data_IF_937219081408
#
_entry.id   IF_937219081408
#
_cell.length_a   1.000
_cell.length_b   1.000
_cell.length_c   1.000
_cell.angle_alpha   90.00
_cell.angle_beta   90.00
_cell.angle_gamma   90.00
#
_symmetry.space_group_name_H-M   'P 1'
#
loop_
_entity.id
_entity.type
_entity.pdbx_description
1 polymer ?
#
# COMPACT_ATOMS: atom_id res chain seq x y z
N UNK A 1 55.26 -46.80 -10.63
CA UNK A 1 55.17 -48.40 -10.56
C UNK A 1 54.61 -48.76 -11.66
N UNK A 2 55.12 -49.58 -12.74
CA UNK A 2 55.16 -50.22 -14.43
C UNK A 2 54.22 -50.77 -14.17
N UNK A 3 53.02 -50.05 -14.71
CA UNK A 3 51.57 -51.23 -15.50
C UNK A 3 52.07 -52.70 -15.32
N UNK A 4 51.57 -53.93 -14.88
CA UNK A 4 51.73 -54.80 -15.56
C UNK A 4 51.12 -55.32 -16.77
N UNK A 5 51.51 -55.08 -17.88
CA UNK A 5 50.33 -55.49 -19.06
C UNK A 5 50.75 -56.84 -19.34
N UNK A 6 50.12 -57.51 -18.47
CA UNK A 6 49.81 -59.13 -19.44
C UNK A 6 49.27 -59.16 -20.50
N UNK A 7 49.83 -59.07 -21.58
CA UNK A 7 49.45 -59.51 -22.84
C UNK A 7 48.89 -61.11 -22.34
N UNK A 8 47.89 -61.12 -22.82
CA UNK A 8 47.16 -62.74 -22.48
C UNK A 8 47.63 -63.75 -23.78
N UNK A 9 48.87 -63.86 -24.43
CA UNK A 9 49.17 -64.49 -25.29
C UNK A 9 51.19 -64.68 -24.57
N UNK A 10 51.71 -64.13 -23.56
CA UNK A 10 53.02 -64.54 -22.61
C UNK A 10 53.22 -65.36 -22.12
N UNK A 11 53.69 -66.75 -22.12
CA UNK A 11 53.26 -67.71 -21.46
C UNK A 11 53.93 -67.22 -19.84
N UNK A 12 53.50 -67.28 -18.58
CA UNK A 12 54.16 -66.45 -17.52
C UNK A 12 55.66 -67.49 -17.30
N UNK A 13 56.75 -66.77 -17.12
CA UNK A 13 58.08 -68.24 -16.94
C UNK A 13 57.54 -69.54 -15.84
N UNK A 14 56.66 -68.97 -15.10
CA UNK A 14 56.40 -70.11 -13.90
C UNK A 14 55.39 -71.15 -15.30
N UNK A 15 54.42 -70.62 -15.50
CA UNK A 15 53.89 -71.84 -16.40
C UNK A 15 54.39 -72.32 -17.54
N UNK A 16 55.84 -71.74 -18.25
CA UNK A 16 56.22 -72.15 -19.13
C UNK A 16 57.44 -73.57 -18.27
N UNK A 17 57.51 -73.00 -17.42
CA UNK A 17 58.75 -74.54 -15.80
C UNK A 17 57.56 -75.08 -15.72
N UNK A 18 56.19 -74.99 -15.69
CA UNK A 18 55.69 -76.33 -14.63
C UNK A 18 54.89 -77.15 -16.35
N UNK A 19 54.91 -76.28 -17.86
CA UNK A 19 54.93 -77.38 -18.77
C UNK A 19 55.83 -77.88 -18.66
N UNK A 20 56.94 -77.42 -18.81
CA UNK A 20 58.36 -78.15 -18.87
C UNK A 20 58.37 -79.81 -17.92
N UNK A 21 58.11 -79.68 -16.92
CA UNK A 21 57.78 -80.65 -15.79
C UNK A 21 56.53 -81.56 -16.46
N UNK A 22 55.67 -81.12 -17.03
CA UNK A 22 55.13 -82.16 -17.15
C UNK A 22 55.66 -82.79 -19.31
N UNK A 23 56.08 -82.21 -19.30
CA UNK A 23 56.64 -82.67 -20.64
C UNK A 23 57.83 -83.52 -20.59
N UNK A 24 58.60 -83.51 -19.34
CA UNK A 24 59.55 -84.27 -18.60
C UNK A 24 58.76 -85.79 -18.48
N UNK A 25 57.92 -85.34 -17.90
CA UNK A 25 56.84 -86.78 -16.76
C UNK A 25 57.20 -86.82 -15.46
N UNK A 26 57.93 -85.10 -14.90
CA UNK A 26 57.79 -84.99 -13.70
C UNK A 26 56.86 -84.64 -12.80
N UNK A 27 56.51 -84.45 -13.30
CA UNK A 27 54.54 -84.32 -12.79
C UNK A 27 53.44 -84.24 -14.00
N UNK A 28 52.23 -84.77 -13.73
CA UNK A 28 51.14 -84.70 -14.65
C UNK A 28 50.59 -83.56 -14.77
N UNK A 29 49.24 -83.30 -15.92
CA UNK A 29 48.35 -82.07 -15.80
C UNK A 29 47.62 -82.16 -14.69
N UNK A 30 47.20 -83.55 -15.00
CA UNK A 30 45.71 -83.64 -13.65
C UNK A 30 46.34 -83.56 -12.12
N UNK A 31 47.76 -83.69 -11.81
CA UNK A 31 48.47 -83.20 -10.74
C UNK A 31 48.03 -81.55 -10.70
N UNK A 32 48.44 -80.66 -11.79
CA UNK A 32 48.75 -79.10 -11.55
C UNK A 32 46.91 -79.05 -11.47
N UNK A 33 46.10 -79.63 -12.31
CA UNK A 33 44.44 -79.28 -12.23
C UNK A 33 44.09 -79.61 -10.54
N UNK A 34 44.32 -80.76 -10.33
CA UNK A 34 44.04 -80.79 -8.89
C UNK A 34 44.75 -80.22 -7.75
N UNK A 35 45.38 -79.91 -7.87
CA UNK A 35 46.65 -78.53 -6.62
C UNK A 35 45.65 -77.02 -7.55
N UNK A 36 45.17 -76.81 -8.21
CA UNK A 36 44.41 -75.64 -8.69
C UNK A 36 42.75 -75.51 -7.81
N UNK A 37 42.84 -76.69 -8.41
CA UNK A 37 40.97 -77.23 -7.80
C UNK A 37 41.17 -77.18 -6.14
N UNK A 38 42.12 -77.65 -5.53
CA UNK A 38 42.43 -78.08 -3.81
C UNK A 38 41.21 -76.35 -3.23
N UNK A 39 40.63 -77.06 -2.73
CA UNK A 39 39.52 -76.03 -1.55
C UNK A 39 40.52 -75.72 -0.28
N UNK A 40 41.79 -75.94 -0.17
CA UNK A 40 42.50 -75.81 0.72
C UNK A 40 43.07 -74.07 0.76
N UNK A 41 43.22 -73.64 1.54
CA UNK A 41 43.87 -71.69 1.47
C UNK A 41 44.87 -71.58 0.67
N UNK A 42 44.87 -71.30 -0.31
CA UNK A 42 47.00 -70.95 -1.17
C UNK A 42 47.22 -70.09 -0.06
N UNK A 43 46.95 -69.32 0.98
CA UNK A 43 47.33 -68.60 1.78
C UNK A 43 47.65 -69.22 3.55
N UNK A 44 48.43 -68.80 4.13
CA UNK A 44 48.35 -69.24 5.52
C UNK A 44 47.24 -68.58 6.32
N UNK A 45 46.49 -68.93 7.42
CA UNK A 45 45.29 -68.89 8.31
C UNK A 45 45.40 -67.19 8.90
N UNK A 46 46.26 -66.65 9.00
CA UNK A 46 46.88 -65.47 9.56
C UNK A 46 46.48 -64.74 8.09
N UNK A 47 46.95 -65.08 6.84
CA UNK A 47 46.37 -63.64 5.57
C UNK A 47 44.86 -64.19 5.35
N UNK A 48 44.23 -65.34 5.19
CA UNK A 48 42.74 -64.64 5.26
C UNK A 48 42.24 -64.31 7.04
N UNK A 49 42.07 -64.20 7.56
CA UNK A 49 41.84 -64.12 8.73
C UNK A 49 42.25 -62.20 8.51
N UNK A 50 43.14 -61.56 8.30
CA UNK A 50 43.63 -60.23 7.72
C UNK A 50 42.78 -60.10 6.60
N UNK A 51 42.77 -60.40 5.64
CA UNK A 51 41.64 -60.27 4.32
C UNK A 51 40.10 -60.06 5.15
N UNK A 52 39.23 -61.01 6.13
CA UNK A 52 38.51 -60.88 6.27
C UNK A 52 38.41 -59.57 7.35
N UNK A 53 39.40 -59.44 8.03
CA UNK A 53 39.29 -57.84 8.64
C UNK A 53 39.17 -56.75 8.11
N UNK A 54 40.15 -56.93 6.81
CA UNK A 54 40.16 -55.52 6.12
C UNK A 54 38.83 -55.74 5.45
N UNK A 55 38.50 -56.47 4.98
CA UNK A 55 36.91 -56.59 4.21
C UNK A 55 35.85 -55.95 5.14
N UNK A 56 35.72 -56.33 6.30
CA UNK A 56 34.79 -55.82 7.43
C UNK A 56 35.06 -54.40 7.64
N UNK A 57 36.29 -54.18 7.87
CA UNK A 57 36.72 -52.71 7.99
C UNK A 57 36.48 -51.87 7.16
N UNK A 58 36.60 -52.48 5.68
CA UNK A 58 36.13 -51.44 4.58
C UNK A 58 34.27 -51.27 4.85
N UNK A 59 33.40 -52.26 4.85
CA UNK A 59 32.26 -52.23 4.98
C UNK A 59 31.48 -51.05 6.38
N UNK A 60 32.72 -51.02 7.54
CA UNK A 60 31.91 -50.33 8.85
C UNK A 60 32.24 -49.24 8.09
N UNK A 61 33.22 -48.78 7.24
CA UNK A 61 34.07 -47.65 6.96
C UNK A 61 32.74 -47.07 6.48
N UNK A 62 32.01 -47.92 5.05
CA UNK A 62 31.12 -47.62 3.85
C UNK A 62 30.00 -46.93 4.72
N UNK A 63 29.51 -47.81 5.82
CA UNK A 63 28.41 -47.45 6.55
C UNK A 63 28.51 -46.73 7.24
N UNK A 64 29.28 -46.42 7.79
CA UNK A 64 29.79 -44.62 8.38
C UNK A 64 29.60 -43.68 7.57
N UNK A 65 30.08 -44.05 6.23
CA UNK A 65 30.22 -42.29 5.38
C UNK A 65 28.28 -42.61 5.00
N UNK A 66 27.92 -43.38 5.06
CA UNK A 66 26.49 -43.43 4.65
C UNK A 66 25.59 -42.46 5.74
N UNK A 67 25.81 -43.12 6.98
CA UNK A 67 25.36 -42.31 7.95
C UNK A 67 25.75 -40.64 8.36
N UNK A 68 27.41 -40.51 8.06
CA UNK A 68 27.53 -39.25 8.05
C UNK A 68 26.27 -38.19 6.94
N UNK A 69 26.57 -39.02 5.47
CA UNK A 69 25.65 -38.61 4.28
C UNK A 69 24.25 -38.07 4.99
N UNK A 70 23.85 -38.96 5.25
CA UNK A 70 22.20 -39.13 5.88
C UNK A 70 22.16 -37.90 7.03
N UNK A 71 22.98 -37.29 7.88
CA UNK A 71 23.10 -36.80 8.62
C UNK A 71 23.28 -35.17 8.75
N UNK A 72 23.90 -35.47 7.56
CA UNK A 72 24.01 -33.81 6.35
C UNK A 72 22.81 -33.43 5.90
N UNK A 73 22.28 -34.15 5.10
CA UNK A 73 21.11 -34.18 4.62
C UNK A 73 20.11 -33.86 5.21
N UNK A 74 19.82 -34.42 6.61
CA UNK A 74 18.86 -34.43 7.53
C UNK A 74 19.24 -32.57 8.42
N UNK A 75 19.93 -32.37 8.63
CA UNK A 75 20.66 -30.67 8.67
C UNK A 75 20.44 -30.11 7.93
N UNK A 76 20.75 -30.35 6.57
CA UNK A 76 20.73 -29.17 5.37
C UNK A 76 19.16 -29.33 4.81
N UNK A 77 18.14 -29.97 5.15
CA UNK A 77 17.23 -30.10 4.77
C UNK A 77 16.26 -28.72 4.81
N UNK A 78 16.70 -27.89 5.42
CA UNK A 78 15.66 -26.77 5.49
C UNK A 78 15.88 -25.90 4.07
N UNK A 79 17.05 -25.84 3.80
CA UNK A 79 18.02 -25.33 3.04
C UNK A 79 17.78 -25.66 1.47
N UNK A 80 18.05 -27.24 1.23
CA UNK A 80 18.40 -28.12 0.23
C UNK A 80 17.17 -28.52 -0.32
N UNK A 81 15.94 -28.76 0.84
CA UNK A 81 14.67 -29.57 0.36
C UNK A 81 13.33 -29.01 -0.06
N UNK A 82 13.04 -28.87 -1.41
CA UNK A 82 11.75 -27.99 -2.17
C UNK A 82 11.14 -27.87 -1.21
N UNK A 83 10.83 -29.03 -0.40
CA UNK A 83 9.64 -29.28 0.72
C UNK A 83 9.61 -27.69 1.78
N UNK A 84 10.54 -27.69 2.44
CA UNK A 84 11.01 -26.96 3.49
C UNK A 84 10.82 -25.21 2.75
N UNK A 85 11.62 -25.11 1.33
CA UNK A 85 11.86 -24.14 0.69
C UNK A 85 10.41 -23.42 0.44
N UNK A 86 9.74 -24.22 0.18
CA UNK A 86 8.36 -23.86 -0.31
C UNK A 86 7.34 -23.08 0.72
N UNK A 87 7.18 -23.34 1.79
CA UNK A 87 6.57 -22.86 2.42
C UNK A 87 7.21 -21.12 2.72
N UNK A 88 8.50 -21.28 3.23
CA UNK A 88 9.48 -20.12 2.88
C UNK A 88 9.24 -19.34 1.89
N UNK A 89 9.23 -19.80 0.95
CA UNK A 89 8.87 -18.90 -0.72
C UNK A 89 7.53 -18.49 -0.76
N UNK A 90 6.65 -19.35 -0.04
CA UNK A 90 5.13 -18.50 0.09
C UNK A 90 4.95 -17.61 1.09
N UNK A 91 5.40 -17.53 2.31
CA UNK A 91 5.38 -16.67 2.92
C UNK A 91 6.23 -14.92 2.57
N UNK A 92 7.28 -15.30 2.15
CA UNK A 92 8.13 -14.54 1.32
C UNK A 92 7.34 -13.42 0.25
N UNK A 93 6.55 -14.57 -0.29
CA UNK A 93 5.97 -14.10 -1.58
C UNK A 93 4.67 -12.85 -1.22
N UNK A 94 3.90 -13.67 -0.58
CA UNK A 94 2.60 -13.11 0.44
C UNK A 94 3.12 -12.04 0.81
N UNK A 95 4.29 -11.80 1.20
CA UNK A 95 5.07 -10.28 2.11
C UNK A 95 5.02 -9.33 1.35
N UNK A 96 5.63 -9.78 -0.13
CA UNK A 96 6.36 -9.29 -0.86
C UNK A 96 4.79 -8.69 -2.01
N UNK A 97 3.95 -9.89 -1.82
CA UNK A 97 2.32 -9.27 -2.68
C UNK A 97 2.22 -8.04 -2.09
N UNK A 98 2.12 -8.08 -0.47
CA UNK A 98 1.08 -7.01 0.24
C UNK A 98 1.64 -5.72 0.49
N UNK A 99 3.31 -5.69 0.12
CA UNK A 99 4.47 -4.65 0.14
C UNK A 99 4.30 -3.59 -1.07
N UNK A 100 4.05 -4.08 -2.33
CA UNK A 100 3.72 -3.89 -3.26
C UNK A 100 2.12 -3.36 -2.93
N UNK A 101 0.95 -3.97 -2.54
CA UNK A 101 0.24 -3.47 -2.93
C UNK A 101 -0.25 -2.04 -1.92
N UNK A 102 0.48 -1.69 -0.44
CA UNK A 102 1.03 -0.69 0.29
C UNK A 102 1.64 0.30 -0.72
N UNK A 103 2.54 0.13 -1.68
CA UNK A 103 3.14 1.38 -2.30
C UNK A 103 1.98 1.73 -3.38
N UNK A 104 1.13 0.86 -4.00
CA UNK A 104 0.44 1.00 -4.76
C UNK A 104 -0.46 1.84 -4.21
N UNK A 105 -1.15 1.94 -3.17
CA UNK A 105 -2.00 2.49 -2.07
C UNK A 105 -1.47 3.80 -1.82
N UNK A 106 -0.38 3.97 -1.34
CA UNK A 106 0.31 5.32 -0.89
C UNK A 106 0.57 6.01 -2.08
N UNK A 107 0.65 5.63 -3.35
CA UNK A 107 0.72 6.47 -3.95
C UNK A 107 -0.33 6.73 -4.55
N UNK A 108 -1.52 5.94 -5.12
CA UNK A 108 -2.71 6.44 -5.04
C UNK A 108 -3.13 7.74 -4.20
N UNK A 109 -2.70 7.63 -3.02
CA UNK A 109 -3.42 8.05 -1.83
C UNK A 109 -2.16 10.16 -2.45
N UNK A 110 -1.02 9.71 -2.41
CA UNK A 110 -0.20 10.66 -2.81
C UNK A 110 -0.49 11.32 -4.13
N UNK A 111 -1.27 10.88 -5.51
CA UNK A 111 -1.72 11.46 -6.37
C UNK A 111 -3.21 12.33 -6.36
N UNK A 112 -4.10 11.54 -5.17
CA UNK A 112 -5.05 12.22 -4.94
C UNK A 112 -5.18 13.64 -3.94
N UNK A 113 -4.08 13.25 -3.16
CA UNK A 113 -3.56 14.78 -2.33
C UNK A 113 -2.68 15.91 -3.09
N UNK A 114 -2.54 15.43 -4.11
CA UNK A 114 -1.64 16.20 -5.49
C UNK A 114 -2.47 16.71 -6.48
N UNK A 115 -3.36 16.31 -6.17
CA UNK A 115 -5.08 16.65 -7.40
C UNK A 115 -5.37 18.22 -6.33
N UNK A 116 -5.17 19.41 -7.19
CA UNK A 116 -5.46 20.26 -6.77
C UNK A 116 -7.55 20.44 -6.44
N UNK A 117 -7.95 20.80 -5.38
CA UNK A 117 -9.36 20.21 -4.65
C UNK A 117 -9.88 21.57 -5.74
N UNK A 118 -9.38 22.62 -6.58
CA UNK A 118 -9.86 23.37 -7.48
C UNK A 118 -8.73 23.66 -7.97
N UNK A 119 -8.96 23.79 -9.63
CA UNK A 119 -7.95 24.65 -10.62
C UNK A 119 -7.58 26.26 -10.22
N UNK A 120 -7.73 26.41 -8.94
CA UNK A 120 -7.06 27.65 -8.56
C UNK A 120 -5.62 28.20 -8.91
N UNK A 121 -4.77 27.59 -9.11
CA UNK A 121 -3.34 27.54 -9.21
C UNK A 121 -3.44 27.90 -11.10
N UNK A 122 -3.82 28.77 -11.73
CA UNK A 122 -3.47 29.64 -12.94
C UNK A 122 -1.34 29.97 -12.16
N UNK A 123 -0.91 29.11 -12.53
CA UNK A 123 0.64 29.69 -12.77
C UNK A 123 0.22 31.22 -12.76
N UNK A 124 0.47 31.97 -12.12
CA UNK A 124 0.47 33.43 -12.86
C UNK A 124 2.07 33.64 -12.49
N UNK A 125 2.69 34.01 -13.77
CA UNK A 125 3.99 34.85 -13.80
C UNK A 125 4.13 36.17 -12.54
N UNK A 126 5.50 35.78 -12.07
CA UNK A 126 5.36 36.31 -10.76
C UNK A 126 5.37 38.25 -11.14
N UNK A 127 5.78 38.41 -12.52
CA UNK A 127 5.89 39.74 -12.94
C UNK A 127 4.40 40.10 -12.54
N UNK A 128 3.60 39.59 -13.05
CA UNK A 128 1.96 39.73 -12.98
C UNK A 128 1.47 39.74 -11.64
N UNK A 129 2.50 39.27 -10.51
CA UNK A 129 1.71 39.29 -8.86
C UNK A 129 1.10 40.37 -8.54
N UNK A 130 1.99 41.56 -8.58
CA UNK A 130 1.36 43.08 -8.35
C UNK A 130 0.29 43.78 -8.76
N UNK A 131 0.54 43.64 -10.14
CA UNK A 131 -1.07 43.98 -10.71
C UNK A 131 -2.34 43.07 -10.30
N UNK A 132 -2.55 41.67 -9.75
CA UNK A 132 -3.24 41.37 -9.51
C UNK A 132 -3.67 41.68 -8.18
N UNK A 133 -2.39 41.80 -6.94
CA UNK A 133 -2.88 41.89 -5.75
C UNK A 133 -3.68 43.60 -5.91
N UNK A 134 -3.08 44.27 -6.72
CA UNK A 134 -3.68 45.59 -7.08
C UNK A 134 -4.92 45.86 -7.40
N UNK A 135 -5.31 44.81 -8.74
CA UNK A 135 -6.51 44.45 -8.81
C UNK A 135 -7.40 44.02 -7.68
N UNK A 136 -7.23 42.95 -7.13
CA UNK A 136 -7.61 42.47 -5.99
C UNK A 136 -7.81 43.47 -5.07
N UNK A 137 -6.76 44.32 -4.42
CA UNK A 137 -7.41 45.25 -3.65
C UNK A 137 -8.71 46.37 -4.42
N UNK A 138 -7.87 47.30 -5.22
CA UNK A 138 -9.02 48.17 -5.94
C UNK A 138 -11.11 46.99 -6.16
N UNK A 139 -10.69 45.79 -6.10
CA UNK A 139 -11.85 44.82 -6.19
C UNK A 139 -12.73 45.00 -4.81
N UNK A 140 -12.35 45.11 -4.10
CA UNK A 140 -12.78 45.13 -2.54
C UNK A 140 -13.08 46.44 -2.17
N UNK A 141 -12.16 47.40 -2.52
CA UNK A 141 -12.20 48.68 -1.93
C UNK A 141 -13.51 49.34 -3.27
N UNK A 142 -14.01 48.84 -4.10
CA UNK A 142 -14.84 49.38 -4.76
C UNK A 142 -16.04 48.57 -4.10
N UNK A 143 -16.48 47.12 -3.73
CA UNK A 143 -17.18 46.39 -3.26
C UNK A 143 -17.74 47.16 -1.85
N UNK A 144 -16.78 47.56 -0.83
CA UNK A 144 -16.82 47.96 0.06
C UNK A 144 -17.76 49.13 -0.04
N UNK A 145 -17.07 50.55 -0.85
CA UNK A 145 -17.69 51.43 -1.47
C UNK A 145 -19.00 51.23 -1.88
N UNK A 146 -19.02 50.34 -2.79
CA UNK A 146 -20.44 49.96 -3.04
C UNK A 146 -21.63 49.93 -2.09
N UNK A 147 -21.14 49.16 -1.35
CA UNK A 147 -21.94 48.41 0.14
C UNK A 147 -22.53 49.53 0.72
N UNK A 148 -21.33 50.81 1.16
CA UNK A 148 -21.78 51.75 1.97
C UNK A 148 -22.97 52.78 1.02
N UNK A 149 -22.70 52.76 0.10
CA UNK A 149 -23.42 53.54 -1.01
C UNK A 149 -24.54 52.95 -1.36
N UNK A 150 -25.24 51.70 -0.90
CA UNK A 150 -26.43 50.67 -1.15
C UNK A 150 -26.99 51.32 0.09
N UNK A 151 -26.48 50.88 1.13
CA UNK A 151 -26.96 51.32 2.52
C UNK A 151 -27.55 52.52 2.92
N UNK A 152 -26.38 53.71 2.38
CA UNK A 152 -26.62 55.13 2.23
C UNK A 152 -28.18 55.39 1.27
N UNK A 153 -28.32 54.52 0.07
CA UNK A 153 -30.09 54.85 -0.09
C UNK A 153 -30.92 54.39 -0.18
N UNK A 154 -31.01 53.20 0.99
CA UNK A 154 -31.78 52.33 1.19
C UNK A 154 -32.21 52.84 2.80
N UNK A 155 -31.18 53.58 3.38
CA UNK A 155 -31.90 54.30 4.31
C UNK A 155 -32.39 55.89 3.90
N UNK A 156 -32.12 56.32 2.72
CA UNK A 156 -32.95 57.04 1.91
C UNK A 156 -34.51 57.44 1.55
N UNK A 157 -34.40 55.97 0.89
CA UNK A 157 -36.01 55.72 0.73
C UNK A 157 -36.67 55.61 1.62
N UNK A 158 -36.18 54.28 2.87
CA UNK A 158 -36.70 54.69 4.31
C UNK A 158 -37.51 55.97 4.87
N UNK A 159 -36.22 57.19 4.76
CA UNK A 159 -36.55 58.21 5.11
C UNK A 159 -37.66 58.60 4.44
N UNK A 160 -37.78 59.18 3.07
CA UNK A 160 -38.35 59.10 2.09
C UNK A 160 -40.08 58.48 2.71
N UNK A 161 -40.30 57.53 2.85
CA UNK A 161 -41.30 56.92 3.04
C UNK A 161 -42.20 57.14 4.54
N UNK A 162 -41.19 57.53 5.18
CA UNK A 162 -41.54 58.05 6.31
C UNK A 162 -42.41 59.33 6.26
N UNK A 163 -41.80 60.73 5.37
CA UNK A 163 -42.01 61.82 5.42
C UNK A 163 -43.26 61.40 4.87
N UNK A 164 -43.81 60.56 3.63
CA UNK A 164 -45.02 60.35 2.93
C UNK A 164 -46.29 60.43 3.93
N UNK A 165 -45.71 59.17 4.75
CA UNK A 165 -46.79 59.01 5.88
C UNK A 165 -46.79 60.22 7.05
N UNK A 166 -45.89 60.73 7.11
CA UNK A 166 -45.98 61.86 7.88
C UNK A 166 -47.03 63.60 7.28
N UNK A 167 -47.20 63.31 5.79
CA UNK A 167 -47.50 64.13 5.31
C UNK A 167 -49.53 63.51 5.00
N UNK A 168 -49.30 62.58 5.03
CA UNK A 168 -50.57 61.67 5.12
C UNK A 168 -51.58 61.88 6.51
N UNK A 169 -50.88 62.15 7.50
CA UNK A 169 -51.02 62.28 8.76
C UNK A 169 -51.04 63.55 9.15
N UNK A 170 -50.62 64.20 8.62
CA UNK A 170 -50.86 65.82 8.96
C UNK A 170 -52.32 66.13 7.89
N UNK A 171 -52.34 65.70 6.68
CA UNK A 171 -53.74 66.16 5.55
C UNK A 171 -54.58 65.59 6.87
N UNK A 172 -54.72 64.28 7.34
CA UNK A 172 -55.90 63.78 8.33
C UNK A 172 -56.15 64.43 9.21
N UNK A 173 -54.85 64.98 10.28
CA UNK A 173 -54.97 66.16 11.55
C UNK A 173 -55.89 67.15 10.63
N UNK A 174 -55.55 67.68 9.38
CA UNK A 174 -56.14 69.25 9.11
C UNK A 174 -58.00 68.82 8.18
N UNK A 175 -57.74 67.62 8.23
CA UNK A 175 -59.60 67.48 8.07
C UNK A 175 -60.78 67.30 9.37
N UNK A 176 -59.58 66.72 9.96
CA UNK A 176 -60.19 66.72 11.80
C UNK A 176 -61.02 67.65 12.38
N UNK A 177 -59.54 68.39 12.23
CA UNK A 177 -59.81 69.79 12.95
C UNK A 177 -60.69 70.74 12.01
N UNK A 178 -61.20 71.02 11.22
CA UNK A 178 -62.10 71.53 10.16
C UNK A 178 -63.43 70.65 10.22
N UNK A 179 -63.88 69.71 10.78
CA UNK A 179 -64.75 69.01 11.27
C UNK A 179 -64.65 69.29 12.52
N UNK A 180 -63.81 69.37 13.32
CA UNK A 180 -64.31 69.87 14.50
C UNK A 180 -64.61 71.70 14.29
N UNK A 181 -63.64 72.55 13.72
CA UNK A 181 -64.41 73.68 13.69
C UNK A 181 -65.54 73.80 13.10
N UNK A 182 -66.23 73.09 12.00
CA UNK A 182 -67.60 73.34 11.79
C UNK A 182 -68.68 72.58 12.76
N UNK A 183 -68.02 71.79 13.60
CA UNK A 183 -69.38 70.88 14.78
C UNK A 183 -69.15 72.32 15.48
N UNK A 184 -67.74 73.10 15.79
CA UNK A 184 -67.93 73.97 16.85
C UNK A 184 -69.14 74.86 16.74
N UNK A 185 -68.71 75.40 15.20
CA UNK A 185 -69.51 76.50 14.70
C UNK A 185 -71.23 75.82 14.32
N UNK A 186 -71.75 74.43 14.44
CA UNK A 186 -73.13 74.55 14.89
C UNK A 186 -73.46 73.94 16.24
N UNK A 187 -72.50 74.28 16.95
CA UNK A 187 -72.95 73.94 18.50
C UNK A 187 -73.37 75.31 18.97
N UNK A 188 -72.23 76.23 18.63
CA UNK A 188 -72.88 78.00 18.91
C UNK A 188 -74.54 78.79 18.21
N UNK A 189 -74.01 78.17 16.62
CA UNK A 189 -75.46 78.51 15.92
C UNK A 189 -76.87 77.90 17.01
N UNK A 190 -76.27 76.65 17.63
CA UNK A 190 -77.68 75.64 18.14
C UNK A 190 -77.76 76.27 19.70
N UNK A 191 -76.79 77.06 20.39
CA UNK A 191 -76.50 78.15 21.51
C UNK A 191 -77.50 78.89 21.42
N UNK A 192 -76.83 80.04 20.10
CA UNK A 192 -77.52 81.06 20.45
C UNK A 192 -79.38 80.91 19.80
N UNK A 193 -79.84 80.05 18.97
CA UNK A 193 -80.87 79.60 18.78
C UNK A 193 -81.66 79.24 19.62
N UNK A 194 -81.59 78.59 20.63
CA UNK A 194 -81.75 78.68 22.21
C UNK A 194 -82.10 80.12 23.40
N UNK A 195 -80.98 81.22 22.58
CA UNK A 195 -81.07 82.22 23.33
C UNK A 195 -81.91 82.98 22.55
N UNK A 196 -82.61 83.31 21.82
CA UNK A 196 -83.14 83.59 20.67
C UNK A 196 -84.61 83.31 21.60
N UNK A 197 -84.96 82.38 22.15
CA UNK A 197 -86.01 82.20 22.29
C UNK A 197 -86.50 82.90 23.65
N UNK A 198 -85.43 83.69 24.02
CA UNK A 198 -85.95 84.53 25.71
C UNK A 198 -85.82 86.18 25.19
N UNK A 199 -85.43 86.73 23.86
CA UNK A 199 -85.06 87.99 23.59
C UNK A 199 -86.07 88.73 22.90
N UNK A 200 -87.18 88.14 22.75
CA UNK A 200 -88.41 89.08 21.93
C UNK A 200 -88.95 88.77 22.51
N UNK A 201 -90.05 89.66 23.64
CA UNK A 201 -91.14 90.30 24.15
C UNK A 201 -90.79 91.16 25.30
N UNK A 202 -91.02 92.61 25.10
CA UNK A 202 -91.23 93.71 25.54
C UNK A 202 -92.32 94.83 24.39
N UNK A 203 -92.96 95.33 24.87
CA UNK A 203 -93.12 95.92 26.39
C UNK A 203 -94.35 95.74 27.40
#
# INVERSE_FOLDING_TARGET
MHQWDLSPFSVTPAASLLSKCVSVGALSQEEIDSASNGTGPVFSSHLQEAEDQIRMQKQLDEMRLRLELLQVDEQSADVAHSFHLAQRFQMLQMLGDHMQELLREQNSLRQRLMKPLACTNLPVHAHLHRFMVESLKLMMDFIETLEEKLSAADSRTAARDRLALLDSSLAQLLIQASEMETLSSQILQWKSVDGCKLVTSDP
#
